data_IF_099997014670
#
_entry.id   IF_099997014670
#
_cell.length_a   1.000
_cell.length_b   1.000
_cell.length_c   1.000
_cell.angle_alpha   90.00
_cell.angle_beta   90.00
_cell.angle_gamma   90.00
#
_symmetry.space_group_name_H-M   'P 1'
#
loop_
_entity.id
_entity.type
_entity.pdbx_description
1 polymer ?
#
# COMPACT_ATOMS: atom_id res chain seq x y z
N UNK A 1 -15.07 31.43 11.62
CA UNK A 1 -15.74 30.35 11.87
C UNK A 1 -15.10 29.74 10.61
N UNK A 2 -14.89 30.13 9.37
CA UNK A 2 -14.72 29.93 8.07
C UNK A 2 -13.76 28.88 7.42
N UNK A 3 -12.82 28.99 8.38
CA UNK A 3 -11.52 28.14 7.98
C UNK A 3 -11.58 26.46 8.08
N UNK A 4 -12.22 25.98 9.05
CA UNK A 4 -12.73 24.48 9.11
C UNK A 4 -13.32 24.25 8.26
N UNK A 5 -14.23 25.00 7.31
CA UNK A 5 -15.42 24.27 6.57
C UNK A 5 -14.73 24.15 5.14
N UNK A 6 -13.19 25.01 5.48
CA UNK A 6 -12.35 24.66 3.91
C UNK A 6 -11.50 23.89 4.05
N UNK A 7 -11.34 23.36 4.77
CA UNK A 7 -9.98 22.33 5.40
C UNK A 7 -11.09 21.44 4.96
N UNK A 8 -11.81 21.08 5.30
CA UNK A 8 -12.99 19.67 5.36
C UNK A 8 -13.44 19.80 3.79
N UNK A 9 -13.48 20.56 3.46
CA UNK A 9 -13.60 20.23 1.40
C UNK A 9 -12.52 20.08 1.28
N UNK A 10 -11.35 20.74 1.48
CA UNK A 10 -9.95 20.38 0.53
C UNK A 10 -9.69 18.55 0.81
N UNK A 11 -9.80 18.26 2.50
CA UNK A 11 -9.83 17.13 2.43
C UNK A 11 -10.46 15.75 1.57
N UNK A 12 -11.59 16.55 1.83
CA UNK A 12 -12.98 15.60 1.44
C UNK A 12 -13.00 15.46 -0.44
N UNK A 13 -11.93 16.83 -0.87
CA UNK A 13 -11.53 16.62 -2.44
C UNK A 13 -9.66 15.60 -2.70
N UNK A 14 -9.53 15.40 -1.34
CA UNK A 14 -8.39 15.01 -1.66
C UNK A 14 -8.35 13.53 -1.76
N UNK A 15 -9.32 13.14 -0.63
CA UNK A 15 -9.75 11.61 -1.21
C UNK A 15 -10.35 11.16 -1.76
N UNK A 16 -11.37 12.01 -2.63
CA UNK A 16 -11.97 11.73 -3.66
C UNK A 16 -11.25 11.80 -4.98
N UNK A 17 -9.65 12.19 -5.48
CA UNK A 17 -8.81 12.43 -5.97
C UNK A 17 -8.27 10.61 -5.94
N UNK A 18 -7.76 10.17 -4.54
CA UNK A 18 -7.21 8.82 -4.70
C UNK A 18 -8.53 8.23 -4.88
N UNK A 19 -9.68 8.44 -5.21
CA UNK A 19 -10.86 6.98 -5.78
C UNK A 19 -11.40 7.87 -6.80
N UNK A 20 -10.37 8.19 -8.38
CA UNK A 20 -10.74 8.18 -9.36
C UNK A 20 -11.13 6.73 -9.71
N UNK A 21 -12.25 6.24 -9.79
CA UNK A 21 -13.10 4.66 -10.25
C UNK A 21 -13.40 5.68 -12.09
N UNK A 22 -12.78 5.38 -13.16
CA UNK A 22 -13.21 5.40 -14.30
C UNK A 22 -14.73 4.57 -14.49
N UNK A 23 -15.38 5.45 -15.06
CA UNK A 23 -16.65 4.64 -15.13
C UNK A 23 -17.02 3.71 -15.84
N UNK A 24 -17.55 2.30 -15.26
CA UNK A 24 -17.39 0.99 -15.62
C UNK A 24 -17.78 0.97 -16.70
N UNK A 25 -17.41 0.36 -18.26
CA UNK A 25 -17.84 0.55 -19.52
C UNK A 25 -18.52 -0.65 -19.41
N UNK A 26 -20.02 -0.98 -19.66
CA UNK A 26 -20.68 -2.09 -19.53
C UNK A 26 -20.67 -2.33 -20.95
N UNK A 27 -19.96 -3.68 -21.58
CA UNK A 27 -21.05 -4.75 -22.31
C UNK A 27 -20.63 -4.50 -23.77
N UNK A 28 -20.41 -4.58 -24.68
CA UNK A 28 -20.42 -4.20 -26.03
C UNK A 28 -19.18 -3.52 -27.11
N UNK A 29 -18.26 -4.59 -27.83
CA UNK A 29 -17.61 -3.78 -28.82
C UNK A 29 -16.38 -2.46 -28.39
N UNK A 30 -16.42 -1.78 -27.52
CA UNK A 30 -15.82 -1.44 -27.24
C UNK A 30 -15.65 -0.96 -25.50
N UNK A 31 -16.53 -2.37 -24.76
CA UNK A 31 -15.99 -2.81 -23.46
C UNK A 31 -14.66 -3.05 -23.45
N UNK A 32 -14.45 -2.89 -22.27
CA UNK A 32 -12.73 -3.53 -21.14
C UNK A 32 -12.22 -4.34 -21.47
N UNK A 33 -11.15 -4.94 -22.23
CA UNK A 33 -11.20 -6.79 -21.98
C UNK A 33 -11.14 -7.45 -21.37
N UNK A 34 -11.45 -7.27 -20.13
CA UNK A 34 -11.38 -8.07 -18.71
C UNK A 34 -12.50 -8.48 -18.61
N UNK A 35 -13.67 -8.07 -19.15
CA UNK A 35 -15.05 -8.36 -19.11
C UNK A 35 -15.45 -9.11 -19.50
N UNK A 36 -14.42 -9.91 -20.73
CA UNK A 36 -15.02 -10.87 -21.68
C UNK A 36 -14.16 -11.95 -21.74
N UNK A 37 -12.65 -11.35 -20.47
CA UNK A 37 -11.43 -12.53 -21.22
C UNK A 37 -11.89 -13.96 -20.65
N UNK A 38 -11.08 -15.32 -21.19
CA UNK A 38 -11.42 -16.24 -20.88
C UNK A 38 -10.23 -16.76 -19.36
N UNK A 39 -9.12 -15.64 -19.07
CA UNK A 39 -8.65 -15.67 -18.02
C UNK A 39 -9.11 -14.22 -16.97
N UNK A 40 -9.87 -14.59 -15.86
CA UNK A 40 -9.39 -13.77 -14.71
C UNK A 40 -8.32 -12.15 -14.60
N UNK A 41 -7.57 -13.29 -15.04
CA UNK A 41 -5.93 -12.29 -15.13
C UNK A 41 -5.21 -12.41 -16.00
N UNK A 42 -5.36 -11.05 -16.96
CA UNK A 42 -3.88 -10.86 -17.75
C UNK A 42 -2.73 -10.52 -17.89
N UNK A 43 -2.18 -11.64 -16.95
CA UNK A 43 -1.13 -11.23 -16.30
C UNK A 43 0.17 -11.05 -17.91
N UNK A 44 0.14 -11.63 -18.68
CA UNK A 44 1.10 -11.23 -19.89
C UNK A 44 1.18 -9.96 -20.57
N UNK A 45 -0.34 -9.21 -20.96
CA UNK A 45 -0.41 -7.98 -20.81
C UNK A 45 0.58 -6.98 -19.85
N UNK A 46 1.02 -6.89 -19.03
CA UNK A 46 1.71 -6.53 -17.91
C UNK A 46 2.80 -5.77 -18.25
N UNK A 47 3.21 -4.46 -18.68
CA UNK A 47 4.47 -4.06 -18.88
C UNK A 47 5.55 -4.18 -18.00
N UNK A 48 6.71 -4.45 -17.90
CA UNK A 48 7.61 -5.14 -16.91
C UNK A 48 6.95 -5.86 -15.75
N UNK A 49 6.37 -6.68 -15.89
CA UNK A 49 5.92 -8.06 -14.88
C UNK A 49 6.37 -8.71 -14.24
N UNK A 50 8.04 -8.94 -14.85
CA UNK A 50 9.12 -9.14 -13.77
C UNK A 50 9.52 -8.47 -12.23
N UNK A 51 9.52 -7.17 -12.69
CA UNK A 51 9.79 -6.17 -12.13
C UNK A 51 9.00 -5.95 -11.16
N UNK A 52 7.52 -5.85 -11.17
CA UNK A 52 6.04 -6.01 -9.88
C UNK A 52 6.72 -6.81 -9.87
N UNK A 53 6.43 -8.29 -9.88
CA UNK A 53 6.22 -9.25 -9.08
C UNK A 53 7.58 -9.60 -8.21
N UNK A 54 8.88 -8.80 -8.73
CA UNK A 54 9.86 -8.99 -7.70
C UNK A 54 10.09 -8.18 -6.70
N UNK A 55 9.38 -7.35 -6.72
CA UNK A 55 9.53 -6.06 -6.25
C UNK A 55 8.65 -6.03 -5.19
N UNK A 56 7.14 -6.49 -5.68
CA UNK A 56 6.39 -6.83 -4.36
C UNK A 56 6.25 -8.42 -3.55
N UNK A 57 7.16 -9.14 -4.32
CA UNK A 57 7.84 -10.39 -3.52
C UNK A 57 9.06 -10.12 -2.51
N UNK A 58 9.72 -9.09 -3.15
CA UNK A 58 10.71 -8.87 -2.35
C UNK A 58 10.73 -7.65 -1.13
N UNK A 59 9.37 -6.85 -1.63
CA UNK A 59 8.76 -6.12 -0.43
C UNK A 59 8.45 -6.45 0.57
N UNK A 60 7.78 -7.95 0.48
CA UNK A 60 6.92 -8.93 1.49
C UNK A 60 8.10 -9.68 2.53
N UNK A 61 9.52 -9.97 1.42
CA UNK A 61 9.84 -11.05 2.39
C UNK A 61 10.74 -9.47 2.93
N UNK A 62 11.28 -8.47 2.87
CA UNK A 62 12.00 -7.55 3.76
C UNK A 62 11.02 -6.93 5.08
N UNK A 63 9.69 -6.76 4.52
CA UNK A 63 9.29 -6.71 6.05
C UNK A 63 9.28 -7.95 6.71
N UNK A 64 8.60 -9.17 5.91
CA UNK A 64 8.96 -10.46 7.15
C UNK A 64 9.72 -10.23 8.05
N UNK A 65 11.19 -10.06 7.34
CA UNK A 65 12.69 -10.22 8.22
C UNK A 65 12.81 -8.84 9.13
N UNK A 66 12.57 -7.70 8.53
CA UNK A 66 13.11 -6.46 9.13
C UNK A 66 12.24 -6.29 10.36
N UNK A 67 10.94 -6.18 10.46
CA UNK A 67 9.81 -6.60 11.59
C UNK A 67 10.43 -7.22 12.60
N UNK A 68 10.61 -8.45 12.67
CA UNK A 68 11.33 -9.08 14.16
C UNK A 68 13.14 -8.60 13.94
N UNK A 69 13.88 -8.36 13.28
CA UNK A 69 14.69 -7.55 13.72
C UNK A 69 14.75 -6.45 14.67
N UNK A 70 14.08 -5.65 14.17
CA UNK A 70 13.58 -4.37 14.63
C UNK A 70 13.04 -4.54 15.84
N UNK A 71 12.00 -5.31 15.95
CA UNK A 71 11.88 -5.45 17.23
C UNK A 71 12.20 -6.27 18.63
N UNK A 72 13.58 -7.08 18.07
CA UNK A 72 14.37 -7.79 18.99
C UNK A 72 15.54 -6.60 19.26
N UNK A 73 15.74 -5.85 18.41
CA UNK A 73 16.48 -4.39 18.80
C UNK A 73 15.66 -3.18 19.88
N UNK A 74 14.53 -3.32 19.34
CA UNK A 74 14.18 -2.65 20.46
C UNK A 74 13.75 -3.76 22.20
N UNK A 75 13.39 -4.50 22.04
CA UNK A 75 13.66 -5.53 23.13
C UNK A 75 14.99 -5.18 23.96
N UNK A 76 15.90 -6.02 23.36
CA UNK A 76 17.29 -4.77 23.79
C UNK A 76 18.06 -3.86 24.00
N UNK A 77 17.68 -3.00 23.30
CA UNK A 77 17.98 -1.42 23.47
C UNK A 77 16.87 -0.73 24.97
N UNK A 78 15.72 -1.54 24.83
CA UNK A 78 14.63 -1.53 26.59
C UNK A 78 15.22 -2.12 27.47
N UNK A 79 15.89 -3.40 27.49
CA UNK A 79 16.83 -3.55 28.32
C UNK A 79 17.89 -3.31 29.11
N UNK A 80 18.83 -2.97 28.15
CA UNK A 80 20.23 -1.48 28.40
C UNK A 80 19.46 -0.09 29.05
N UNK A 81 18.18 -0.05 28.32
CA UNK A 81 17.96 1.96 28.91
C UNK A 81 17.26 1.46 30.58
N UNK A 82 16.39 0.06 31.09
CA UNK A 82 15.78 -0.59 32.00
C UNK A 82 16.81 -0.82 32.89
N UNK A 83 17.96 -1.39 32.89
CA UNK A 83 19.22 -1.93 33.35
C UNK A 83 20.26 -0.41 34.15
N UNK A 84 20.15 0.26 32.98
CA UNK A 84 21.07 1.61 32.83
C UNK A 84 20.07 2.40 34.29
N UNK A 85 18.83 2.88 33.97
CA UNK A 85 18.02 3.24 35.02
C UNK A 85 18.03 2.93 36.37
N UNK A 86 18.24 1.45 36.56
CA UNK A 86 18.10 0.76 37.67
C UNK A 86 19.61 1.05 38.84
N UNK A 87 20.60 1.03 37.75
CA UNK A 87 22.12 1.22 38.19
C UNK A 87 22.29 2.34 39.00
N UNK A 88 21.60 3.71 38.56
CA UNK A 88 21.73 4.83 38.80
C UNK A 88 20.71 5.09 40.18
#
# INVERSE_FOLDING_TARGET
>A
MSGAAKVARTASRAVRSFTSSSKAASGGHHEPDYVHAPSMYNLPAMKNRKLKFGLSVGGVVALGIALPVIACQWQVGLRDLSVGLKCV
#
